data_IF_460870724822
#
_entry.id   IF_460870724822
#
_cell.length_a   1.000
_cell.length_b   1.000
_cell.length_c   1.000
_cell.angle_alpha   90.00
_cell.angle_beta   90.00
_cell.angle_gamma   90.00
#
_symmetry.space_group_name_H-M   'P 1'
#
loop_
_entity.id
_entity.type
_entity.pdbx_description
1 polymer ?
#
# COMPACT_ATOMS: atom_id res chain seq x y z
N UNK A 1 -4.32 54.87 52.73
CA UNK A 1 -4.38 55.12 51.35
C UNK A 1 -3.50 53.45 51.10
N UNK A 2 -4.19 51.76 51.36
CA UNK A 2 -3.87 50.62 51.46
C UNK A 2 -4.47 50.01 49.66
N UNK A 3 -3.64 49.92 48.26
CA UNK A 3 -4.03 49.29 47.70
C UNK A 3 -3.22 47.73 47.59
N UNK A 4 -4.97 46.71 47.71
CA UNK A 4 -4.36 45.36 48.08
C UNK A 4 -4.99 45.07 46.85
N UNK A 5 -3.47 44.29 46.53
CA UNK A 5 -3.71 43.80 44.92
C UNK A 5 -4.10 41.89 45.11
N UNK A 6 -5.13 41.99 44.37
CA UNK A 6 -5.37 40.40 44.58
C UNK A 6 -4.86 39.72 43.66
N UNK A 7 -3.88 38.68 44.02
CA UNK A 7 -3.91 38.02 42.69
C UNK A 7 -4.50 36.87 42.83
N UNK A 8 -5.26 36.63 41.85
CA UNK A 8 -6.33 35.27 41.29
C UNK A 8 -5.54 34.53 40.58
N UNK A 9 -5.01 33.39 41.38
CA UNK A 9 -4.05 32.21 40.71
C UNK A 9 -5.97 31.70 40.50
N UNK A 10 -5.06 31.62 38.95
CA UNK A 10 -5.86 30.49 38.13
C UNK A 10 -5.48 29.07 38.00
N UNK A 11 -5.83 28.55 39.26
CA UNK A 11 -5.43 26.63 38.82
C UNK A 11 -6.37 26.39 37.57
N UNK A 12 -5.53 26.16 36.45
CA UNK A 12 -5.65 25.14 36.05
C UNK A 12 -6.16 24.01 36.36
N UNK A 13 -6.90 23.30 36.76
CA UNK A 13 -6.88 21.67 36.98
C UNK A 13 -6.91 21.00 35.43
N UNK A 14 -5.53 20.19 35.06
CA UNK A 14 -4.93 19.73 33.92
C UNK A 14 -6.07 18.27 34.45
N UNK A 15 -7.40 18.21 34.04
CA UNK A 15 -8.34 16.67 33.92
C UNK A 15 -7.20 15.64 33.22
N UNK A 16 -6.41 15.38 33.72
CA UNK A 16 -6.04 13.72 33.42
C UNK A 16 -7.02 12.95 33.15
N UNK A 17 -7.51 12.77 31.80
CA UNK A 17 -8.73 11.90 31.83
C UNK A 17 -7.65 10.19 31.59
N UNK A 18 -7.19 10.01 32.48
CA UNK A 18 -6.96 8.46 32.60
C UNK A 18 -8.05 7.20 32.66
N UNK A 19 -8.14 7.03 31.05
CA UNK A 19 -8.87 5.75 30.42
C UNK A 19 -8.29 4.68 31.23
N UNK A 20 -8.73 3.81 32.26
CA UNK A 20 -8.18 3.01 32.00
C UNK A 20 -7.76 1.57 31.32
N UNK A 21 -6.60 2.10 31.05
CA UNK A 21 -6.39 0.86 29.89
C UNK A 21 -6.47 -0.72 30.68
N UNK A 22 -7.39 -1.19 30.26
CA UNK A 22 -7.38 -2.44 30.80
C UNK A 22 -6.43 -3.42 30.72
N UNK A 23 -5.80 -3.76 31.66
CA UNK A 23 -4.33 -4.30 31.96
C UNK A 23 -4.16 -5.54 30.93
N UNK A 24 -3.54 -6.07 30.19
CA UNK A 24 -3.87 -6.84 29.41
C UNK A 24 -3.12 -8.24 30.37
N UNK A 25 -4.11 -9.85 29.95
CA UNK A 25 -4.07 -10.65 30.56
C UNK A 25 -2.99 -11.36 30.33
N UNK A 26 -1.58 -11.78 30.78
CA UNK A 26 -0.68 -12.79 29.99
C UNK A 26 -1.52 -14.23 30.20
N UNK A 27 -2.72 -14.08 30.69
CA UNK A 27 -3.25 -16.09 30.05
C UNK A 27 -4.02 -15.47 29.02
N UNK A 28 -4.61 -14.58 28.58
CA UNK A 28 -5.09 -14.71 27.37
C UNK A 28 -4.65 -14.25 26.15
N UNK A 29 -5.40 -15.03 25.29
CA UNK A 29 -4.25 -14.98 24.14
C UNK A 29 -4.81 -13.37 23.19
N UNK A 30 -3.42 -13.19 21.76
CA UNK A 30 -3.72 -11.84 21.70
C UNK A 30 -5.30 -11.05 20.73
N UNK A 31 -6.11 -11.78 20.61
CA UNK A 31 -7.50 -11.53 20.17
C UNK A 31 -8.30 -10.86 21.49
N UNK A 32 -8.15 -11.91 22.71
CA UNK A 32 -9.03 -11.78 23.84
C UNK A 32 -8.45 -10.64 24.55
N UNK A 33 -7.09 -10.47 24.65
CA UNK A 33 -6.20 -9.06 24.94
C UNK A 33 -6.58 -7.83 24.33
N UNK A 34 -6.55 -8.23 22.73
CA UNK A 34 -7.32 -6.92 22.01
C UNK A 34 -8.79 -6.43 22.28
N UNK A 35 -9.27 -7.38 22.35
CA UNK A 35 -10.88 -7.09 22.95
C UNK A 35 -11.07 -6.37 24.47
N UNK A 36 -10.08 -6.87 25.21
CA UNK A 36 -10.35 -6.42 26.19
C UNK A 36 -10.01 -5.14 26.36
N UNK A 37 -9.11 -4.45 25.77
CA UNK A 37 -8.22 -2.89 25.67
C UNK A 37 -9.40 -1.65 25.68
N UNK A 38 -10.26 -2.38 24.84
CA UNK A 38 -11.44 -0.70 24.53
C UNK A 38 -10.86 0.14 23.73
N UNK A 39 -9.31 0.04 22.97
CA UNK A 39 -8.73 1.09 22.15
C UNK A 39 -8.51 0.42 20.96
N UNK A 40 -8.83 -0.86 20.63
CA UNK A 40 -8.56 -1.96 19.39
C UNK A 40 -9.66 -2.13 18.79
N UNK A 41 -10.97 -1.75 18.81
CA UNK A 41 -11.95 -2.46 18.38
C UNK A 41 -12.37 -2.87 16.96
N UNK A 42 -11.19 -1.44 16.14
CA UNK A 42 -11.76 -1.41 14.73
C UNK A 42 -10.59 -2.33 14.64
N UNK A 43 -9.82 -3.12 15.21
CA UNK A 43 -8.28 -4.33 15.01
C UNK A 43 -9.22 -5.51 15.05
N UNK A 44 -10.21 -5.51 15.84
CA UNK A 44 -10.99 -7.09 16.38
C UNK A 44 -12.08 -6.98 15.32
N UNK A 45 -12.90 -5.85 14.74
CA UNK A 45 -13.92 -5.90 13.59
C UNK A 45 -13.00 -6.43 12.41
N UNK A 46 -11.69 -5.83 12.24
CA UNK A 46 -10.89 -5.80 10.91
C UNK A 46 -10.63 -7.29 11.02
N UNK A 47 -9.97 -8.15 12.01
CA UNK A 47 -9.33 -9.87 12.27
C UNK A 47 -10.75 -10.15 12.13
N UNK A 48 -12.25 -9.83 12.62
CA UNK A 48 -13.51 -11.25 12.35
C UNK A 48 -13.68 -10.46 10.51
N UNK A 49 -13.64 -9.83 10.25
CA UNK A 49 -14.03 -9.49 8.62
C UNK A 49 -13.00 -10.44 7.53
N UNK A 50 -11.61 -10.35 8.41
CA UNK A 50 -10.83 -11.14 7.19
C UNK A 50 -10.77 -12.80 7.81
N UNK A 51 -11.51 -13.41 8.73
CA UNK A 51 -11.46 -14.65 9.61
C UNK A 51 -10.38 -15.17 10.04
N UNK A 52 -9.11 -13.91 10.33
CA UNK A 52 -8.18 -14.23 11.24
C UNK A 52 -8.08 -14.55 12.54
N UNK A 53 -9.03 -14.44 13.06
CA UNK A 53 -9.47 -14.66 14.84
C UNK A 53 -8.85 -15.89 15.19
N UNK A 54 -9.48 -16.76 14.58
CA UNK A 54 -8.26 -17.86 14.81
C UNK A 54 -7.13 -18.73 14.67
N UNK A 55 -6.69 -17.35 13.56
CA UNK A 55 -5.13 -17.82 13.03
C UNK A 55 -4.20 -17.13 14.72
N UNK A 56 -4.85 -15.98 14.72
CA UNK A 56 -4.11 -15.07 15.59
C UNK A 56 -4.36 -15.52 17.15
N UNK A 57 -4.93 -16.69 17.10
CA UNK A 57 -5.65 -17.79 18.68
C UNK A 57 -4.56 -19.19 18.58
N UNK A 58 -4.17 -18.86 17.76
CA UNK A 58 -3.14 -20.19 17.48
C UNK A 58 -1.65 -20.30 18.31
N UNK A 59 -0.99 -21.33 18.61
CA UNK A 59 0.19 -21.71 19.65
C UNK A 59 1.40 -20.09 19.29
N UNK A 60 1.35 -20.09 18.57
CA UNK A 60 1.89 -18.81 18.72
C UNK A 60 3.71 -19.07 18.76
N UNK A 61 5.09 -18.40 19.26
CA UNK A 61 4.80 -17.00 19.70
C UNK A 61 4.72 -16.37 18.27
N UNK A 62 3.72 -15.04 18.89
CA UNK A 62 3.32 -14.23 18.03
C UNK A 62 3.94 -12.66 18.36
N UNK A 63 4.34 -11.83 17.18
CA UNK A 63 4.17 -10.35 17.51
C UNK A 63 3.66 -9.78 16.64
N UNK A 64 2.40 -8.87 17.77
CA UNK A 64 1.67 -8.16 17.05
C UNK A 64 1.72 -6.67 17.28
N UNK A 65 2.00 -5.95 15.78
CA UNK A 65 1.95 -4.69 16.22
C UNK A 65 -0.01 -4.06 15.74
N UNK A 66 0.01 -3.53 16.80
CA UNK A 66 -1.69 -3.20 17.09
C UNK A 66 -2.06 -1.87 17.41
N UNK A 67 -2.60 -1.58 15.69
CA UNK A 67 -2.76 -0.17 15.69
C UNK A 67 -4.04 -0.11 16.61
N UNK A 68 -4.13 1.30 17.52
CA UNK A 68 -5.34 1.92 17.74
C UNK A 68 -6.44 1.94 16.63
N UNK A 69 -7.93 2.24 17.74
CA UNK A 69 -8.83 2.83 17.07
C UNK A 69 -8.65 4.13 16.46
N UNK A 70 -8.27 5.32 16.31
CA UNK A 70 -7.52 6.32 16.10
C UNK A 70 -6.77 6.36 14.87
N UNK A 71 -5.52 5.61 15.03
CA UNK A 71 -4.77 4.65 13.81
C UNK A 71 -5.80 4.41 12.50
N UNK A 72 -6.89 3.49 12.40
CA UNK A 72 -7.68 3.28 11.27
C UNK A 72 -8.44 4.89 11.40
N UNK A 73 -8.96 5.06 12.18
CA UNK A 73 -9.78 6.34 11.98
C UNK A 73 -9.00 7.65 10.59
N UNK A 74 -7.32 8.07 11.32
CA UNK A 74 -6.51 8.33 10.64
C UNK A 74 -6.04 7.96 9.30
N UNK A 75 -5.74 6.53 9.25
CA UNK A 75 -5.76 5.93 8.00
C UNK A 75 -6.68 5.86 7.14
N UNK A 76 -8.03 6.45 7.37
CA UNK A 76 -9.30 6.81 6.54
C UNK A 76 -9.87 5.25 6.45
N UNK A 77 -9.71 4.38 7.19
CA UNK A 77 -10.10 2.62 6.39
C UNK A 77 -11.47 2.82 7.01
N UNK A 78 -12.64 2.80 6.01
CA UNK A 78 -13.79 2.18 6.29
C UNK A 78 -14.06 0.62 6.31
N UNK A 79 -13.88 -0.38 7.17
CA UNK A 79 -14.20 -1.68 7.51
C UNK A 79 -15.39 -1.84 6.51
N UNK A 80 -16.44 -1.27 6.26
CA UNK A 80 -17.80 -1.39 5.82
C UNK A 80 -17.71 -1.31 3.99
N UNK A 81 -16.33 -0.95 3.39
CA UNK A 81 -16.18 -0.79 2.10
C UNK A 81 -16.07 -2.18 1.94
N UNK A 82 -14.90 -2.81 2.78
CA UNK A 82 -14.70 -4.50 2.15
C UNK A 82 -15.59 -5.30 2.15
N UNK A 83 -16.22 -5.55 0.98
CA UNK A 83 -17.50 -6.47 0.26
C UNK A 83 -17.34 -7.34 -0.70
N UNK A 84 -16.30 -7.01 -1.62
CA UNK A 84 -16.29 -8.26 -2.35
C UNK A 84 -14.42 -9.53 -1.56
N UNK A 85 -14.30 -10.78 -2.56
CA UNK A 85 -13.30 -11.38 -1.99
C UNK A 85 -11.77 -11.18 -2.00
N UNK A 86 -11.82 -9.96 -3.42
CA UNK A 86 -10.28 -9.33 -3.11
C UNK A 86 -10.09 -8.15 -1.97
N UNK A 87 -11.04 -7.41 -1.79
CA UNK A 87 -11.04 -6.46 -0.80
C UNK A 87 -10.71 -6.80 0.67
N UNK A 88 -11.21 -8.18 0.73
CA UNK A 88 -10.86 -8.77 1.76
C UNK A 88 -9.57 -9.22 1.85
N UNK A 89 -9.31 -10.14 0.89
CA UNK A 89 -8.55 -10.51 0.64
C UNK A 89 -6.92 -9.53 0.75
N UNK A 90 -6.98 -7.84 0.26
CA UNK A 90 -6.23 -6.80 0.27
C UNK A 90 -6.25 -6.72 1.71
N UNK A 91 -7.32 -6.66 2.41
CA UNK A 91 -7.49 -6.27 3.82
C UNK A 91 -6.72 -7.43 5.20
N UNK A 92 -6.72 -8.66 4.28
CA UNK A 92 -6.01 -10.02 4.77
C UNK A 92 -4.78 -9.71 4.84
N UNK A 93 -4.11 -9.34 4.10
CA UNK A 93 -2.64 -9.00 3.82
C UNK A 93 -2.12 -8.03 3.90
N UNK A 94 -2.63 -6.72 4.74
CA UNK A 94 -2.86 -5.64 5.67
C UNK A 94 -2.21 -6.19 7.14
N UNK A 95 -3.47 -6.95 7.22
CA UNK A 95 -3.72 -7.65 8.78
C UNK A 95 -2.69 -7.97 9.01
N UNK A 96 -1.86 -9.02 7.99
CA UNK A 96 -0.59 -10.34 8.07
C UNK A 96 0.39 -9.75 8.15
N UNK A 97 0.45 -8.26 7.75
CA UNK A 97 1.82 -7.32 7.69
C UNK A 97 1.54 -7.02 9.45
N UNK A 98 0.94 -6.64 9.76
CA UNK A 98 0.49 -6.56 11.30
C UNK A 98 1.14 -7.46 12.45
N UNK A 99 2.14 -8.67 11.74
CA UNK A 99 2.03 -9.91 12.86
C UNK A 99 3.36 -10.42 12.33
N UNK A 100 4.28 -10.95 13.16
CA UNK A 100 5.34 -11.41 13.16
C UNK A 100 5.04 -12.64 13.47
N UNK A 101 5.36 -13.78 13.22
CA UNK A 101 6.22 -15.43 13.57
C UNK A 101 7.28 -15.48 14.57
N UNK A 102 6.87 -15.17 15.48
CA UNK A 102 8.14 -14.91 16.76
C UNK A 102 8.00 -13.40 17.89
N UNK A 103 8.68 -14.43 19.06
CA UNK A 103 8.49 -13.40 20.26
C UNK A 103 9.78 -12.20 20.07
N UNK A 104 9.14 -11.19 20.01
CA UNK A 104 10.56 -9.94 19.48
C UNK A 104 9.80 -8.68 20.58
N UNK A 105 10.94 -8.54 21.87
CA UNK A 105 10.49 -7.55 22.86
C UNK A 105 10.97 -6.47 22.56
N UNK A 106 10.83 -4.86 22.97
CA UNK A 106 11.29 -3.75 22.43
C UNK A 106 12.71 -3.72 22.57
N UNK A 107 13.15 -4.44 23.98
CA UNK A 107 14.53 -4.58 23.97
C UNK A 107 15.30 -5.32 22.78
N UNK A 108 14.81 -6.20 22.14
CA UNK A 108 15.09 -6.82 21.10
C UNK A 108 15.78 -6.52 19.91
N UNK A 109 14.65 -4.97 20.00
CA UNK A 109 14.42 -3.72 18.70
C UNK A 109 15.83 -2.97 18.19
N UNK A 110 16.58 -3.23 17.39
CA UNK A 110 17.76 -2.42 17.15
C UNK A 110 17.59 -1.06 15.71
N UNK A 111 17.94 -0.35 16.06
CA UNK A 111 18.08 0.48 14.43
C UNK A 111 18.76 -0.11 13.49
N UNK A 112 18.16 0.09 12.30
CA UNK A 112 17.52 -0.71 11.29
C UNK A 112 17.45 -2.15 10.99
N UNK A 113 16.84 -2.86 12.40
CA UNK A 113 16.45 -4.23 12.49
C UNK A 113 15.27 -4.59 10.78
N UNK A 114 15.17 -5.02 10.35
CA UNK A 114 14.23 -5.77 9.09
C UNK A 114 13.73 -7.07 9.62
N UNK A 115 12.45 -7.59 9.13
CA UNK A 115 12.05 -8.83 9.77
C UNK A 115 11.04 -8.74 9.14
N UNK A 116 10.97 -10.08 8.10
CA UNK A 116 10.26 -10.49 7.54
C UNK A 116 8.27 -10.80 8.25
N UNK A 117 7.28 -10.23 7.51
CA UNK A 117 6.31 -10.34 8.24
C UNK A 117 5.18 -11.53 7.55
N UNK A 118 4.24 -12.06 8.38
CA UNK A 118 3.80 -13.18 8.27
C UNK A 118 2.67 -12.81 6.81
N UNK A 119 2.93 -12.23 5.87
CA UNK A 119 2.01 -11.67 4.54
C UNK A 119 3.52 -12.14 3.65
N UNK A 120 4.75 -12.06 3.94
CA UNK A 120 6.01 -12.39 3.76
C UNK A 120 6.82 -11.07 3.39
N UNK A 121 6.14 -9.87 3.42
CA UNK A 121 6.80 -8.44 3.60
C UNK A 121 7.75 -7.95 4.65
N UNK A 122 8.77 -7.29 4.27
CA UNK A 122 9.80 -6.77 5.12
C UNK A 122 9.62 -5.83 5.82
N UNK A 123 9.36 -5.57 7.14
CA UNK A 123 9.33 -4.30 7.79
C UNK A 123 10.43 -4.12 8.26
N UNK A 124 10.57 -2.58 8.33
CA UNK A 124 12.06 -2.31 8.91
C UNK A 124 11.63 -1.55 10.41
N UNK A 125 12.64 -1.61 11.27
CA UNK A 125 12.83 -0.66 12.63
C UNK A 125 13.45 0.36 12.65
N UNK A 126 13.19 1.49 13.18
CA UNK A 126 14.15 2.68 13.16
C UNK A 126 14.16 2.39 14.94
N UNK A 127 15.15 3.01 15.78
CA UNK A 127 15.27 3.44 17.27
C UNK A 127 16.01 4.75 17.40
N UNK A 128 14.88 5.62 17.54
CA UNK A 128 15.74 7.05 18.09
C UNK A 128 15.34 7.51 19.24
N UNK A 129 16.31 7.89 20.16
CA UNK A 129 16.03 8.68 21.28
C UNK A 129 15.48 7.97 22.18
N UNK A 130 15.07 6.37 22.69
CA UNK A 130 14.61 5.02 22.61
C UNK A 130 13.35 5.16 22.45
N UNK A 131 12.75 5.47 21.00
CA UNK A 131 11.69 5.80 20.96
C UNK A 131 11.43 4.49 19.88
N UNK A 132 10.93 3.42 19.57
CA UNK A 132 10.76 2.08 18.50
C UNK A 132 9.78 3.10 17.83
N UNK A 133 10.30 2.82 16.49
CA UNK A 133 9.24 2.99 15.12
C UNK A 133 8.99 1.24 14.62
N UNK A 134 8.13 1.23 13.47
CA UNK A 134 8.11 0.18 12.95
C UNK A 134 7.31 0.50 11.88
N UNK A 135 8.29 0.77 10.37
CA UNK A 135 8.05 1.78 9.15
C UNK A 135 7.66 3.13 9.60
N UNK A 136 6.70 3.62 9.44
CA UNK A 136 6.06 5.19 9.99
C UNK A 136 5.40 4.85 11.18
N UNK A 137 5.08 3.70 11.75
CA UNK A 137 4.30 4.17 13.11
C UNK A 137 4.92 3.99 14.38
N UNK A 138 4.38 4.86 15.36
CA UNK A 138 5.21 4.67 16.65
C UNK A 138 4.52 3.75 17.34
N UNK A 139 5.46 3.07 17.86
CA UNK A 139 4.83 2.01 19.20
C UNK A 139 4.55 2.97 20.41
N UNK A 140 3.93 2.99 20.68
CA UNK A 140 3.12 3.80 22.20
C UNK A 140 3.18 3.09 23.41
N UNK A 141 2.71 2.13 23.09
CA UNK A 141 3.09 0.90 24.15
C UNK A 141 3.81 -0.46 23.78
N UNK A 142 4.42 -0.79 24.61
CA UNK A 142 5.52 -1.64 24.27
C UNK A 142 5.45 -2.77 24.95
N UNK A 143 5.55 -4.68 24.92
CA UNK A 143 5.59 -5.69 25.45
C UNK A 143 4.27 -6.01 26.27
N UNK A 144 3.14 -5.75 26.10
CA UNK A 144 2.19 -5.98 26.12
C UNK A 144 2.08 -7.87 26.42
N UNK A 145 2.70 -8.07 27.37
CA UNK A 145 2.05 -9.97 27.03
C UNK A 145 0.11 -10.71 26.45
N UNK A 146 0.76 -11.81 25.99
CA UNK A 146 -0.24 -12.31 25.94
C UNK A 146 0.12 -14.11 26.19
N UNK A 147 -0.80 -14.91 26.34
CA UNK A 147 -0.74 -16.27 26.70
C UNK A 147 0.24 -16.60 24.96
N UNK A 148 -0.09 -16.12 24.16
CA UNK A 148 0.71 -16.92 22.64
C UNK A 148 1.13 -15.76 22.09
N UNK A 149 1.96 -14.86 22.79
CA UNK A 149 2.95 -13.65 22.01
C UNK A 149 3.00 -11.72 23.04
N UNK A 150 3.39 -11.46 22.56
CA UNK A 150 3.72 -9.71 22.78
C UNK A 150 2.92 -9.16 21.44
N UNK A 151 2.36 -7.93 22.30
CA UNK A 151 1.12 -6.91 21.65
C UNK A 151 2.40 -5.86 21.70
N UNK A 152 2.23 -4.89 20.75
CA UNK A 152 3.07 -3.79 20.64
C UNK A 152 1.82 -2.70 19.99
N UNK A 153 1.71 -1.97 20.92
CA UNK A 153 0.28 -0.67 20.41
C UNK A 153 1.09 0.07 19.66
N UNK A 154 0.46 0.51 17.98
CA UNK A 154 0.88 1.06 17.51
C UNK A 154 -0.32 2.64 16.95
N UNK A 155 0.55 3.76 16.41
CA UNK A 155 -0.18 5.34 16.27
C UNK A 155 -0.62 5.05 15.17
N UNK A 156 -0.05 4.14 14.09
CA UNK A 156 -0.84 3.76 12.37
C UNK A 156 -0.81 2.94 12.27
N UNK A 157 -1.62 2.63 11.60
CA UNK A 157 -2.24 1.17 10.58
C UNK A 157 -0.33 0.92 9.16
N UNK A 158 0.06 -0.07 9.55
CA UNK A 158 1.16 -0.54 8.77
C UNK A 158 0.54 -0.90 7.66
N UNK A 159 1.13 0.01 6.46
CA UNK A 159 0.58 -0.82 5.09
C UNK A 159 1.84 -1.74 4.37
N UNK A 160 1.11 -2.78 3.86
CA UNK A 160 2.45 -3.62 2.95
C UNK A 160 3.35 -2.43 2.07
N UNK A 161 4.50 -2.47 1.82
CA UNK A 161 5.12 -2.09 0.31
C UNK A 161 4.47 -2.45 -0.85
N UNK A 162 3.63 -1.36 -1.34
CA UNK A 162 3.21 -1.76 -2.76
C UNK A 162 4.56 -2.68 -3.35
N UNK A 163 3.55 -4.17 -4.13
CA UNK A 163 4.32 -4.90 -4.61
C UNK A 163 4.68 -4.19 -5.86
N UNK A 164 6.16 -3.84 -5.71
CA UNK A 164 6.64 -3.08 -7.33
C UNK A 164 6.32 -4.38 -8.19
N UNK A 165 5.79 -3.50 -9.05
CA UNK A 165 5.58 -4.25 -10.08
C UNK A 165 6.21 -5.16 -10.77
N UNK A 166 6.63 -6.70 -11.00
CA UNK A 166 7.47 -7.45 -11.29
C UNK A 166 7.73 -7.12 -13.05
N UNK A 167 8.76 -6.33 -12.96
CA UNK A 167 9.21 -6.16 -14.43
C UNK A 167 9.82 -7.40 -15.27
N UNK A 168 8.92 -7.85 -16.08
CA UNK A 168 9.66 -9.24 -16.90
C UNK A 168 10.88 -8.57 -17.39
N UNK A 169 12.10 -10.01 -17.34
CA UNK A 169 13.54 -9.71 -18.08
C UNK A 169 13.38 -9.16 -19.16
N UNK A 170 14.29 -8.62 -19.35
CA UNK A 170 14.20 -7.63 -20.64
C UNK A 170 13.26 -6.34 -21.05
N UNK A 171 12.01 -6.08 -19.90
CA UNK A 171 12.08 -5.31 -19.89
C UNK A 171 12.17 -3.69 -19.05
N UNK A 172 11.90 -2.71 -19.41
CA UNK A 172 12.19 -1.53 -18.24
C UNK A 172 11.30 -1.11 -17.93
N UNK A 173 10.33 -1.00 -18.43
CA UNK A 173 8.91 -0.70 -17.87
C UNK A 173 7.75 -1.19 -18.76
N UNK A 174 6.72 -1.84 -18.13
CA UNK A 174 5.30 -2.55 -18.36
C UNK A 174 4.54 -1.75 -18.67
N UNK A 175 3.53 -1.86 -19.51
CA UNK A 175 2.38 -1.34 -19.75
C UNK A 175 1.13 -2.32 -19.95
N UNK A 176 0.54 -2.74 -18.99
CA UNK A 176 -0.86 -3.27 -18.85
C UNK A 176 -2.45 -2.59 -19.07
N UNK A 177 -3.33 -3.57 -18.50
CA UNK A 177 -4.57 -2.84 -18.71
C UNK A 177 -5.53 -2.24 -17.42
N UNK A 178 -6.36 -1.17 -17.61
CA UNK A 178 -6.92 -0.74 -16.63
C UNK A 178 -7.61 -2.06 -15.73
N UNK A 179 -7.97 -1.49 -14.78
CA UNK A 179 -8.72 -3.13 -13.82
C UNK A 179 -10.27 -2.97 -14.52
N UNK A 180 -11.04 -2.32 -15.35
CA UNK A 180 -12.14 -2.47 -15.90
C UNK A 180 -11.77 -2.71 -17.73
N UNK A 181 -10.09 -3.16 -17.65
CA UNK A 181 -9.64 -3.38 -19.40
C UNK A 181 -10.50 -2.65 -20.59
N UNK A 182 -10.77 -1.25 -20.22
CA UNK A 182 -11.19 -0.41 -21.21
C UNK A 182 -10.07 1.01 -21.38
N UNK A 183 -8.88 0.76 -20.82
CA UNK A 183 -7.69 1.44 -21.17
C UNK A 183 -6.68 0.58 -20.85
N UNK A 184 -5.29 1.35 -20.92
CA UNK A 184 -4.17 0.76 -21.05
C UNK A 184 -3.99 1.68 -19.64
N UNK A 185 -3.25 0.99 -18.23
CA UNK A 185 -2.85 1.27 -17.35
C UNK A 185 -1.72 2.05 -17.12
N UNK A 186 -0.96 2.81 -17.75
CA UNK A 186 -0.24 3.65 -18.13
C UNK A 186 -0.50 4.17 -19.74
N UNK A 187 -0.80 5.55 -19.81
CA UNK A 187 -1.11 6.31 -21.24
C UNK A 187 -0.05 7.52 -21.39
N UNK A 188 1.13 8.03 -20.63
CA UNK A 188 1.69 8.97 -20.52
C UNK A 188 2.76 8.75 -20.22
N UNK A 189 4.05 7.51 -21.28
CA UNK A 189 5.41 7.49 -20.81
C UNK A 189 6.67 7.63 -21.10
N UNK A 190 7.53 8.39 -20.02
CA UNK A 190 8.70 9.00 -20.66
C UNK A 190 9.83 8.30 -20.42
N UNK A 191 11.11 7.83 -21.38
CA UNK A 191 11.77 6.97 -21.32
C UNK A 191 13.34 7.36 -22.20
N UNK A 192 14.34 6.69 -21.55
CA UNK A 192 15.43 7.26 -21.96
C UNK A 192 15.76 5.98 -23.76
N UNK A 193 16.16 7.11 -24.64
CA UNK A 193 17.06 6.38 -25.43
C UNK A 193 18.06 4.67 -25.13
N UNK A 194 17.03 3.64 -26.06
CA UNK A 194 17.66 1.85 -25.54
C UNK A 194 16.94 1.62 -24.36
N UNK A 195 15.94 1.82 -23.73
CA UNK A 195 15.06 1.78 -23.02
C UNK A 195 13.94 0.36 -23.49
N UNK A 196 13.42 -0.40 -23.66
CA UNK A 196 12.22 -1.25 -23.69
C UNK A 196 11.10 -1.19 -22.74
N UNK A 197 9.79 -1.44 -23.76
CA UNK A 197 8.53 -1.25 -22.92
C UNK A 197 8.12 -2.37 -23.85
N UNK A 198 7.48 -2.79 -22.40
CA UNK A 198 6.71 -4.23 -22.83
C UNK A 198 4.96 -4.07 -22.57
N UNK A 199 4.41 -4.14 -23.47
CA UNK A 199 3.02 -4.54 -23.37
C UNK A 199 2.23 -5.62 -22.79
N UNK A 200 2.18 -5.92 -21.70
CA UNK A 200 1.68 -7.05 -21.59
C UNK A 200 0.21 -7.36 -20.22
N UNK A 201 -0.37 -8.46 -20.72
CA UNK A 201 -1.54 -8.62 -20.19
C UNK A 201 -2.15 -10.13 -20.46
N UNK A 202 -2.45 -11.04 -19.41
CA UNK A 202 -3.11 -12.30 -19.47
C UNK A 202 -4.56 -12.74 -19.21
N UNK A 203 -5.25 -13.28 -19.74
CA UNK A 203 -6.56 -13.83 -19.53
C UNK A 203 -7.43 -12.26 -19.01
N UNK A 204 -7.15 -11.07 -20.06
CA UNK A 204 -8.08 -9.69 -20.33
C UNK A 204 -9.36 -10.66 -20.99
N UNK A 205 -10.06 -9.64 -20.15
CA UNK A 205 -11.85 -9.99 -20.33
C UNK A 205 -12.06 -9.85 -22.21
N UNK A 206 -11.37 -8.68 -22.43
CA UNK A 206 -11.78 -8.46 -24.15
C UNK A 206 -10.10 -8.51 -24.71
N UNK A 207 -9.95 -8.89 -26.18
CA UNK A 207 -9.03 -8.57 -26.73
C UNK A 207 -8.80 -7.38 -27.16
N UNK A 208 -7.48 -7.55 -26.83
CA UNK A 208 -6.69 -5.54 -27.33
C UNK A 208 -5.56 -6.44 -27.69
N UNK A 209 -5.19 -5.35 -28.49
CA UNK A 209 -3.75 -5.17 -29.42
C UNK A 209 -2.75 -3.83 -28.74
N UNK A 210 -1.32 -3.59 -29.67
CA UNK A 210 -1.26 -2.49 -29.33
C UNK A 210 -0.64 -2.01 -30.78
N UNK A 211 -1.08 -0.60 -31.68
CA UNK A 211 -0.59 -0.23 -32.91
C UNK A 211 -0.52 0.86 -32.81
N UNK A 212 0.36 1.29 -33.85
CA UNK A 212 1.14 2.28 -33.81
C UNK A 212 -0.23 3.07 -34.96
N UNK A 213 -0.23 4.43 -34.51
CA UNK A 213 -0.30 5.75 -35.16
C UNK A 213 0.29 6.40 -35.68
N UNK A 214 0.52 7.53 -36.46
CA UNK A 214 1.25 8.40 -36.77
C UNK A 214 1.18 9.81 -36.27
N UNK A 215 -0.02 10.10 -35.57
CA UNK A 215 0.13 11.36 -34.63
C UNK A 215 -1.63 11.11 -33.55
N UNK A 216 -1.25 12.20 -32.09
CA UNK A 216 -1.99 12.02 -31.40
C UNK A 216 -3.73 11.92 -31.84
N UNK A 217 -4.44 11.65 -31.55
CA UNK A 217 -6.00 11.42 -31.71
C UNK A 217 -5.87 10.28 -33.31
N UNK A 218 -5.33 10.10 -34.09
CA UNK A 218 -5.65 8.51 -34.84
C UNK A 218 -6.16 8.02 -34.57
N UNK A 219 -7.39 7.50 -35.24
CA UNK A 219 -8.17 5.64 -34.56
C UNK A 219 -7.84 4.76 -35.58
N UNK A 220 -6.76 5.13 -36.45
CA UNK A 220 -6.03 4.26 -37.97
C UNK A 220 -5.04 3.59 -37.18
N UNK A 221 -4.75 2.64 -37.38
CA UNK A 221 -3.01 1.96 -37.30
C UNK A 221 -2.47 2.37 -38.40
N UNK A 222 -1.09 2.74 -38.58
CA UNK A 222 -0.19 2.96 -39.07
C UNK A 222 0.47 1.85 -39.90
N UNK A 223 -0.05 1.01 -41.09
CA UNK A 223 0.37 -0.09 -41.61
C UNK A 223 1.60 -0.82 -41.76
N UNK A 224 2.03 0.64 -41.79
CA UNK A 224 4.18 0.55 -42.21
C UNK A 224 4.94 0.37 -40.21
N UNK A 225 3.92 0.53 -39.24
CA UNK A 225 4.39 1.04 -37.88
C UNK A 225 4.57 -0.31 -36.97
N UNK A 226 4.27 -0.60 -35.92
CA UNK A 226 4.63 -1.37 -34.95
C UNK A 226 3.42 -1.87 -34.60
N UNK A 227 3.18 -2.76 -34.61
CA UNK A 227 2.19 -3.71 -34.27
C UNK A 227 2.16 -5.09 -33.72
N UNK A 228 1.55 -5.46 -32.77
CA UNK A 228 1.51 -6.26 -31.84
C UNK A 228 0.62 -7.97 -32.59
N UNK A 229 0.30 -7.45 -33.35
CA UNK A 229 -0.91 -8.71 -34.22
C UNK A 229 -2.14 -8.22 -33.74
N UNK A 230 -3.19 -9.24 -34.23
CA UNK A 230 -4.56 -9.11 -33.83
C UNK A 230 -5.00 -9.46 -32.58
N UNK A 231 -5.80 -8.90 -32.03
CA UNK A 231 -6.25 -8.10 -30.47
C UNK A 231 -6.37 -10.08 -30.13
N UNK A 232 -5.57 -9.77 -28.81
CA UNK A 232 -6.14 -10.99 -28.47
C UNK A 232 -6.40 -10.94 -26.88
N UNK A 233 -6.48 -11.60 -25.85
CA UNK A 233 -6.71 -12.07 -24.49
C UNK A 233 -5.36 -12.06 -23.70
N UNK A 234 -4.42 -12.72 -24.46
CA UNK A 234 -3.00 -12.58 -24.09
C UNK A 234 -2.39 -11.98 -25.08
N UNK A 235 -1.26 -11.09 -24.54
CA UNK A 235 -0.24 -10.49 -25.36
C UNK A 235 1.28 -10.39 -24.51
N UNK A 236 2.33 -10.56 -24.63
CA UNK A 236 3.50 -9.99 -24.93
C UNK A 236 4.32 -9.15 -25.97
N UNK A 237 4.20 -7.81 -25.82
CA UNK A 237 4.86 -7.41 -27.16
C UNK A 237 5.76 -6.00 -26.42
N UNK A 238 7.24 -6.27 -27.17
CA UNK A 238 8.28 -5.72 -26.74
C UNK A 238 8.45 -4.76 -27.59
N UNK A 239 9.28 -3.52 -27.34
CA UNK A 239 9.55 -2.58 -27.95
C UNK A 239 10.75 -1.79 -27.64
N UNK A 240 12.08 -2.29 -28.17
CA UNK A 240 13.33 -1.30 -27.72
C UNK A 240 13.44 0.14 -28.83
N UNK A 241 13.37 1.33 -27.61
CA UNK A 241 13.55 2.33 -28.47
C UNK A 241 14.64 2.89 -28.79
N UNK A 242 15.13 3.20 -29.59
CA UNK A 242 16.79 3.34 -30.24
C UNK A 242 16.96 4.89 -30.54
N UNK A 243 16.07 5.25 -30.95
CA UNK A 243 15.94 7.32 -31.46
C UNK A 243 15.16 7.68 -30.88
N UNK A 244 15.12 9.11 -30.67
CA UNK A 244 14.42 9.90 -30.16
C UNK A 244 12.89 10.20 -30.96
N UNK A 245 11.97 9.68 -30.25
CA UNK A 245 10.71 9.53 -30.97
C UNK A 245 9.64 9.83 -30.09
N UNK A 246 8.33 10.56 -30.56
CA UNK A 246 6.92 10.23 -29.71
C UNK A 246 6.28 9.35 -30.34
N UNK A 247 6.22 8.42 -30.01
CA UNK A 247 5.60 6.81 -30.06
C UNK A 247 3.59 6.72 -29.84
N UNK A 248 3.04 6.83 -30.38
CA UNK A 248 2.06 7.01 -30.33
C UNK A 248 0.92 5.70 -30.67
N UNK A 249 0.25 5.14 -30.20
CA UNK A 249 -0.52 3.78 -30.38
C UNK A 249 -1.73 3.82 -29.19
N UNK A 250 -2.92 2.61 -29.72
CA UNK A 250 -3.93 2.39 -29.89
C UNK A 250 -4.24 0.97 -29.76
N UNK A 251 -5.18 0.29 -28.98
CA UNK A 251 -5.87 -0.40 -29.03
C UNK A 251 -7.24 -0.71 -30.56
N UNK A 252 -6.68 -1.48 -31.54
CA UNK A 252 -7.54 -1.37 -32.24
C UNK A 252 -9.24 -1.47 -32.32
N UNK A 253 -9.34 -2.07 -31.92
CA UNK A 253 -10.83 -2.95 -31.17
C UNK A 253 -11.81 -1.53 -30.62
N UNK A 254 -10.58 -0.88 -29.65
CA UNK A 254 -11.33 0.20 -29.14
C UNK A 254 -10.67 1.41 -28.93
N UNK A 255 -10.45 1.92 -30.00
CA UNK A 255 -9.64 2.87 -30.54
C UNK A 255 -10.77 4.53 -30.43
N UNK A 256 -12.03 3.57 -30.91
CA UNK A 256 -12.74 4.83 -31.09
C UNK A 256 -13.52 5.42 -29.36
N UNK A 257 -13.48 4.16 -28.48
CA UNK A 257 -13.46 4.57 -27.16
C UNK A 257 -12.72 5.14 -26.40
N UNK A 258 -11.20 5.99 -27.00
CA UNK A 258 -10.35 6.43 -26.50
C UNK A 258 -9.35 5.27 -25.60
N UNK A 259 -8.89 4.19 -25.85
CA UNK A 259 -8.10 3.09 -25.77
C UNK A 259 -6.57 3.50 -26.65
N UNK A 260 -5.74 4.43 -26.39
CA UNK A 260 -4.75 5.40 -26.37
C UNK A 260 -3.31 5.28 -25.91
N UNK A 261 -2.34 5.17 -26.14
CA UNK A 261 -1.14 6.04 -25.07
C UNK A 261 -0.12 6.49 -26.39
N UNK A 262 0.68 6.94 -25.30
CA UNK A 262 1.96 7.44 -25.89
C UNK A 262 3.47 7.28 -25.15
N UNK A 263 4.57 7.02 -25.59
CA UNK A 263 5.74 7.06 -25.51
C UNK A 263 6.71 7.79 -25.28
N UNK A 264 7.05 8.99 -25.02
CA UNK A 264 7.86 10.03 -25.35
C UNK A 264 8.96 9.35 -24.83
N UNK A 265 10.53 9.31 -25.86
CA UNK A 265 11.68 8.60 -26.14
C UNK A 265 12.08 10.28 -26.11
N UNK A 266 13.47 10.07 -24.89
CA UNK A 266 14.45 11.18 -25.24
C UNK A 266 15.93 10.84 -24.44
N UNK A 267 17.10 11.49 -25.01
CA UNK A 267 18.37 11.47 -24.67
C UNK A 267 18.39 12.18 -23.01
N UNK A 268 17.85 13.08 -23.00
CA UNK A 268 17.62 14.17 -21.42
C UNK A 268 16.82 13.78 -20.46
N UNK A 269 16.40 12.77 -20.66
CA UNK A 269 15.41 11.66 -19.43
C UNK A 269 16.43 10.88 -18.75
N UNK A 270 17.28 11.15 -17.49
CA UNK A 270 17.90 10.11 -16.80
C UNK A 270 16.89 9.97 -15.86
N UNK A 271 17.03 8.60 -15.67
CA UNK A 271 16.04 7.77 -14.59
C UNK A 271 14.91 7.24 -14.26
N UNK A 272 14.38 6.19 -14.72
CA UNK A 272 12.90 5.61 -14.23
C UNK A 272 12.76 6.03 -12.88
N UNK A 273 10.88 6.89 -13.00
CA UNK A 273 10.74 7.17 -11.56
C UNK A 273 10.81 6.55 -10.63
N UNK A 274 11.96 6.71 -10.01
CA UNK A 274 12.05 5.96 -8.53
C UNK A 274 10.59 7.00 -8.21
N UNK A 275 9.88 6.52 -7.07
CA UNK A 275 8.61 7.34 -6.49
C UNK A 275 9.31 7.48 -5.36
N UNK A 276 10.17 9.03 -5.41
CA UNK A 276 10.60 9.69 -4.25
C UNK A 276 9.54 10.38 -3.84
N UNK A 277 8.80 10.18 -2.83
CA UNK A 277 7.92 11.45 -2.29
C UNK A 277 8.73 11.94 -1.70
N UNK A 278 8.67 13.23 -2.14
CA UNK A 278 9.09 14.40 -2.54
C UNK A 278 8.77 15.27 -0.89
N UNK A 279 9.01 15.16 0.22
CA UNK A 279 8.76 15.21 1.53
C UNK A 279 8.38 16.72 1.52
N UNK A 280 8.70 17.68 0.40
CA UNK A 280 8.90 19.31 0.56
C UNK A 280 7.64 20.36 0.13
N UNK A 281 6.29 19.17 0.42
CA UNK A 281 5.36 20.36 -0.86
C UNK A 281 4.36 20.71 0.66
N UNK A 282 4.73 21.75 1.45
CA UNK A 282 3.51 22.37 2.44
C UNK A 282 2.45 22.88 1.51
N UNK A 283 1.51 22.21 0.90
CA UNK A 283 -0.02 22.55 0.67
C UNK A 283 -0.83 22.10 1.97
N UNK A 284 -1.62 22.62 2.09
CA UNK A 284 -2.90 22.11 3.37
C UNK A 284 -3.86 21.54 2.31
N UNK A 285 -4.23 20.36 2.34
CA UNK A 285 -5.61 19.84 2.30
C UNK A 285 -5.91 18.92 1.19
N UNK A 286 -5.23 17.92 1.06
CA UNK A 286 -5.76 16.61 0.66
C UNK A 286 -5.97 15.15 1.92
N UNK A 287 -6.86 14.72 1.87
CA UNK A 287 -7.57 13.68 2.83
C UNK A 287 -6.40 12.76 2.64
N UNK A 288 -6.00 12.17 3.38
CA UNK A 288 -4.71 10.90 2.70
C UNK A 288 -5.95 9.66 3.27
N UNK A 289 -7.15 9.20 2.87
CA UNK A 289 -8.88 8.75 2.91
C UNK A 289 -8.45 7.88 1.47
N UNK A 290 -8.08 9.04 0.12
CA UNK A 290 -8.29 8.53 -1.10
C UNK A 290 -6.85 7.53 -1.59
N UNK A 291 -6.60 7.80 -1.27
CA UNK A 291 -4.58 6.98 -1.30
C UNK A 291 -4.64 6.13 -1.41
N UNK A 292 -5.40 5.55 0.67
CA UNK A 292 -5.35 4.41 1.02
C UNK A 292 -6.24 3.24 0.07
N UNK A 293 -7.36 3.91 -0.64
CA UNK A 293 -8.16 3.02 -1.36
C UNK A 293 -7.48 2.73 -2.51
N UNK A 294 -6.90 3.83 -3.03
CA UNK A 294 -6.07 3.40 -4.42
C UNK A 294 -4.72 2.72 -4.64
N UNK A 295 -4.37 2.78 -3.47
CA UNK A 295 -3.43 1.43 -2.87
C UNK A 295 -4.35 0.08 -3.25
N UNK A 296 -4.91 -0.14 -2.31
CA UNK A 296 -5.94 -1.26 -1.79
C UNK A 296 -6.52 -2.26 -3.54
N UNK A 297 -6.75 -0.84 -3.79
CA UNK A 297 -7.49 -1.38 -5.47
C UNK A 297 -5.77 -2.19 -6.28
N UNK A 298 -5.02 -1.29 -6.24
CA UNK A 298 -3.70 -1.72 -7.01
C UNK A 298 -2.90 -2.93 -6.37
N UNK A 299 -3.84 -3.39 -4.85
CA UNK A 299 -2.68 -4.85 -4.39
C UNK A 299 -3.24 -6.09 -4.51
N UNK A 300 -4.55 -5.60 -4.78
CA UNK A 300 -5.35 -7.25 -5.51
C UNK A 300 -4.88 -7.68 -6.40
N UNK A 301 -4.94 -7.22 -7.78
CA UNK A 301 -4.55 -7.41 -8.71
C UNK A 301 -3.19 -8.10 -8.66
N UNK A 302 -1.94 -7.96 -8.05
CA UNK A 302 -0.84 -8.79 -7.98
C UNK A 302 -1.30 -10.28 -7.04
N UNK A 303 -1.84 -10.21 -6.02
CA UNK A 303 -2.45 -11.44 -4.82
C UNK A 303 -2.83 -12.62 -5.87
N UNK A 304 -3.78 -12.06 -7.08
CA UNK A 304 -4.16 -13.59 -7.64
C UNK A 304 -3.09 -14.56 -8.26
N UNK A 305 -1.64 -13.87 -8.52
CA UNK A 305 -0.63 -14.46 -9.28
C UNK A 305 0.30 -15.30 -8.40
N UNK A 306 0.05 -15.85 -7.44
CA UNK A 306 1.04 -16.68 -6.36
C UNK A 306 0.37 -18.25 -6.16
N UNK A 307 -0.28 -18.70 -7.06
CA UNK A 307 -0.55 -19.98 -7.16
C UNK A 307 -0.03 -20.51 -8.64
#
# INVERSE_FOLDING_TARGET
MHKRNALIALIMTAFLVTSPIALADSNDDIPTNATNTGVHDSLVDALVKADLVATLQGDGPFTVFAPTDQAFADAGIDLDSFTTDEEIAALTDILLYHVYSGAVNAAGVTDGLTVAMVNGDEASFTVTDGTVMVGDATVVLADVPASNGVIHVIDKVLMPPADEPVIPEGCDFVIGLSEDGMAFDNTDLSIAVGQTVCWIWNDAAMAHNVAQIREEGDTTRDVAGEYSGTAATTVDYRITFTEDETFYYICEPHASMGMNGHVVVGTGISEAPTNVVDSDDNTPGFTAGIAAIALISALVVAGSRRR
#
